data_IF_317377589046
#
_entry.id   IF_317377589046
#
_cell.length_a   1.000
_cell.length_b   1.000
_cell.length_c   1.000
_cell.angle_alpha   90.00
_cell.angle_beta   90.00
_cell.angle_gamma   90.00
#
_symmetry.space_group_name_H-M   'P 1'
#
loop_
_entity.id
_entity.type
_entity.pdbx_description
1 polymer ?
#
# COMPACT_ATOMS: atom_id res chain seq x y z
N UNK A 1 -0.26 3.10 15.35
CA UNK A 1 -1.86 2.48 15.60
C UNK A 1 -1.17 1.03 15.51
N UNK A 2 -0.90 0.20 14.83
CA UNK A 2 -0.76 -1.30 14.32
C UNK A 2 0.03 -1.93 15.88
N UNK A 3 0.94 -1.04 16.38
CA UNK A 3 2.10 -1.34 17.17
C UNK A 3 1.35 -1.87 18.08
N UNK A 4 0.40 -0.79 18.71
CA UNK A 4 -0.01 -1.12 20.36
C UNK A 4 -1.42 -2.10 19.95
N UNK A 5 -1.81 -2.20 18.93
CA UNK A 5 -2.99 -3.73 18.59
C UNK A 5 -1.67 -4.79 19.09
N UNK A 6 -0.60 -4.73 18.21
CA UNK A 6 0.23 -5.95 18.13
C UNK A 6 0.67 -6.35 19.51
N UNK A 7 1.14 -5.71 20.16
CA UNK A 7 1.77 -5.80 21.59
C UNK A 7 0.57 -5.90 22.34
N UNK A 8 -0.39 -6.04 22.57
CA UNK A 8 -1.77 -6.37 23.13
C UNK A 8 -2.31 -7.42 22.94
N UNK A 9 -1.93 -7.80 21.46
CA UNK A 9 -2.70 -9.29 20.77
C UNK A 9 -1.20 -10.23 20.67
N UNK A 10 -0.20 -9.96 21.92
CA UNK A 10 1.24 -11.12 21.45
C UNK A 10 1.57 -11.38 20.36
N UNK A 11 1.47 -10.32 19.14
CA UNK A 11 1.75 -10.25 17.87
C UNK A 11 3.19 -9.50 17.45
N UNK A 12 3.60 -10.30 16.00
CA UNK A 12 5.22 -9.25 15.74
C UNK A 12 4.74 -8.03 15.90
N UNK A 13 5.10 -7.05 16.65
CA UNK A 13 5.12 -5.42 16.91
C UNK A 13 5.50 -4.61 15.75
N UNK A 14 6.41 -5.29 15.17
CA UNK A 14 7.38 -4.53 13.72
C UNK A 14 7.17 -5.07 12.69
N UNK A 15 6.63 -6.38 12.33
CA UNK A 15 5.79 -7.13 11.22
C UNK A 15 4.25 -5.99 10.96
N UNK A 16 3.73 -5.95 12.15
CA UNK A 16 2.58 -5.05 11.61
C UNK A 16 2.69 -3.44 11.99
N UNK A 17 3.74 -2.90 12.61
CA UNK A 17 3.97 -1.42 11.86
C UNK A 17 4.35 -1.17 10.28
N UNK A 18 5.49 -2.35 10.46
CA UNK A 18 5.95 -2.44 8.67
C UNK A 18 4.76 -2.35 7.72
N UNK A 19 3.89 -3.21 7.99
CA UNK A 19 2.42 -3.10 7.16
C UNK A 19 1.40 -2.00 7.32
N UNK A 20 1.51 -1.29 8.66
CA UNK A 20 0.65 -0.14 8.60
C UNK A 20 1.59 1.19 7.70
N UNK A 21 2.87 1.34 7.62
CA UNK A 21 3.60 2.14 6.69
C UNK A 21 3.15 1.78 4.66
N UNK A 22 3.25 0.68 4.75
CA UNK A 22 3.35 0.11 3.47
C UNK A 22 1.66 -0.01 2.99
N UNK A 23 0.47 0.24 3.55
CA UNK A 23 -0.71 -0.56 3.26
C UNK A 23 -1.33 0.49 2.42
N UNK A 24 -1.18 1.84 2.18
CA UNK A 24 -1.40 2.58 1.64
C UNK A 24 -0.39 3.65 0.33
N UNK A 25 0.74 2.77 0.33
CA UNK A 25 1.41 3.56 -1.42
C UNK A 25 1.31 3.57 -2.34
N UNK A 26 0.38 2.88 -2.69
CA UNK A 26 -0.36 2.62 -4.03
C UNK A 26 -1.60 3.36 -4.18
N UNK A 27 -2.22 4.22 -3.05
CA UNK A 27 -3.43 5.30 -3.55
C UNK A 27 -2.79 6.36 -4.58
N UNK A 28 -4.01 6.45 -5.33
CA UNK A 28 -3.91 7.56 -6.61
C UNK A 28 -4.17 8.66 -6.06
N UNK A 29 -3.77 10.07 -6.56
CA UNK A 29 -3.97 11.00 -6.38
C UNK A 29 -5.37 10.94 -6.50
N UNK A 30 -6.15 11.91 -5.54
CA UNK A 30 -7.58 12.16 -5.21
C UNK A 30 -8.05 10.63 -4.66
N UNK A 31 -7.42 10.07 -4.40
CA UNK A 31 -8.03 8.71 -3.24
C UNK A 31 -8.90 7.97 -3.90
N UNK A 32 -9.85 7.23 -3.71
CA UNK A 32 -11.37 6.53 -4.40
C UNK A 32 -11.17 6.89 -5.97
N UNK A 33 -11.52 8.44 -5.52
CA UNK A 33 -12.13 9.08 -7.26
C UNK A 33 -10.84 8.57 -7.91
N UNK A 34 -9.64 8.54 -7.79
CA UNK A 34 -8.88 8.91 -8.87
C UNK A 34 -8.21 7.10 -9.38
N UNK A 35 -8.77 6.26 -7.93
CA UNK A 35 -8.89 4.74 -8.31
C UNK A 35 -10.16 4.18 -9.33
N UNK A 36 -11.41 5.01 -9.22
CA UNK A 36 -12.50 4.83 -9.96
C UNK A 36 -12.20 4.95 -11.51
N UNK A 37 -11.27 6.44 -11.40
CA UNK A 37 -11.19 6.65 -12.82
C UNK A 37 -9.94 6.25 -13.34
N UNK A 38 -8.89 5.56 -12.84
CA UNK A 38 -8.10 4.44 -13.45
C UNK A 38 -8.64 3.17 -13.92
N UNK A 39 -9.49 2.86 -12.96
CA UNK A 39 -10.15 1.24 -13.36
C UNK A 39 -11.30 1.69 -14.41
N UNK A 40 -11.72 2.53 -15.05
CA UNK A 40 -12.81 2.83 -16.31
C UNK A 40 -11.64 2.91 -17.48
N UNK A 41 -10.46 3.64 -17.47
CA UNK A 41 -9.80 3.77 -18.43
C UNK A 41 -8.38 2.81 -19.04
N UNK A 42 -8.17 1.94 -17.81
CA UNK A 42 -7.28 0.65 -17.64
C UNK A 42 -7.99 -0.44 -17.86
N UNK A 43 -7.88 -1.07 -19.00
CA UNK A 43 -8.10 -2.61 -19.14
C UNK A 43 -7.95 -3.53 -18.70
N UNK A 44 -6.75 -3.54 -17.90
CA UNK A 44 -6.52 -4.52 -16.60
C UNK A 44 -7.27 -4.46 -15.62
N UNK A 45 -7.62 -3.15 -15.22
CA UNK A 45 -8.26 -3.01 -14.09
C UNK A 45 -7.47 -2.43 -12.87
N UNK A 46 -7.19 -1.83 -12.11
CA UNK A 46 -6.69 -0.65 -11.22
C UNK A 46 -7.53 -1.23 -9.36
N UNK A 47 -5.79 -1.50 -8.73
CA UNK A 47 -6.36 -1.22 -7.63
C UNK A 47 -5.31 -0.98 -6.74
N UNK A 48 -5.79 -0.01 -5.60
CA UNK A 48 -4.58 0.57 -4.72
C UNK A 48 -3.73 -0.41 -4.09
N UNK A 49 -4.44 -1.58 -3.34
CA UNK A 49 -3.70 -2.26 -2.81
C UNK A 49 -2.49 -3.33 -3.86
N UNK A 50 -3.17 -3.71 -5.01
CA UNK A 50 -2.01 -4.32 -6.04
C UNK A 50 -0.90 -2.99 -6.18
N UNK A 51 -1.31 -2.19 -6.57
CA UNK A 51 -0.52 -0.78 -7.00
C UNK A 51 0.61 -0.76 -5.47
N UNK A 52 0.11 -0.77 -4.26
CA UNK A 52 1.29 -0.80 -3.13
C UNK A 52 1.83 -1.88 -3.18
N UNK A 53 1.64 -3.37 -3.71
CA UNK A 53 2.56 -4.40 -3.97
C UNK A 53 3.86 -4.13 -4.70
N UNK A 54 2.86 -3.56 -6.17
CA UNK A 54 4.17 -3.56 -7.02
C UNK A 54 4.95 -2.17 -7.20
N UNK A 55 5.02 -1.31 -6.22
CA UNK A 55 5.76 0.03 -5.66
C UNK A 55 6.60 -0.92 -4.84
N UNK A 56 6.52 -1.62 -4.07
CA UNK A 56 7.40 -1.93 -2.43
C UNK A 56 8.51 -2.95 -3.98
N UNK A 57 7.77 -4.40 -4.85
CA UNK A 57 8.16 -4.84 -5.94
C UNK A 57 9.42 -4.41 -6.64
N UNK A 58 8.96 -3.55 -7.32
CA UNK A 58 9.24 -3.05 -8.66
C UNK A 58 9.90 -1.66 -8.82
N UNK A 59 9.28 -0.67 -7.75
CA UNK A 59 9.59 0.83 -8.40
C UNK A 59 10.39 1.29 -6.97
N UNK A 60 10.17 0.65 -5.84
CA UNK A 60 11.20 1.42 -4.87
C UNK A 60 12.84 1.09 -4.55
N UNK A 61 13.21 0.15 -5.64
CA UNK A 61 14.56 -0.06 -6.05
C UNK A 61 14.69 1.23 -6.93
N UNK A 62 14.10 1.65 -7.93
CA UNK A 62 14.43 2.51 -8.67
C UNK A 62 14.92 4.19 -8.46
N UNK A 63 14.80 4.52 -6.92
CA UNK A 63 14.86 5.14 -6.45
C UNK A 63 16.53 5.69 -5.46
N UNK A 64 16.63 4.30 -5.19
CA UNK A 64 18.16 4.07 -4.92
C UNK A 64 19.45 4.70 -5.94
N UNK A 65 19.48 5.68 -5.32
CA UNK A 65 20.75 6.53 -6.14
C UNK A 65 22.24 6.00 -5.49
#
# INVERSE_FOLDING_TARGET
>A
MGRTFARALNLNEDLVEAMCYGHDLGHTPFGHLGEETLNQIYSEGFTHSAQSLRIVDKLAEMGKV
#
